data_IF_905148011339
#
_entry.id   IF_905148011339
#
_cell.length_a   1.000
_cell.length_b   1.000
_cell.length_c   1.000
_cell.angle_alpha   90.00
_cell.angle_beta   90.00
_cell.angle_gamma   90.00
#
_symmetry.space_group_name_H-M   'P 1'
#
loop_
_entity.id
_entity.type
_entity.pdbx_description
1 polymer ?
#
# COMPACT_ATOMS: atom_id res chain seq x y z
N UNK A 1 -44.65 19.58 7.89
CA UNK A 1 -44.36 18.21 9.15
C UNK A 1 -43.19 18.51 9.46
N UNK A 2 -42.23 19.79 9.94
CA UNK A 2 -42.00 20.40 11.24
C UNK A 2 -40.89 19.37 11.74
N UNK A 3 -39.59 20.42 12.08
CA UNK A 3 -38.14 19.51 12.30
C UNK A 3 -38.04 20.19 13.71
N UNK A 4 -38.64 20.00 14.57
CA UNK A 4 -38.65 20.27 16.10
C UNK A 4 -38.54 18.62 16.47
N UNK A 5 -37.50 18.50 17.80
CA UNK A 5 -37.33 17.13 18.70
C UNK A 5 -36.67 16.48 18.14
N UNK A 6 -35.83 15.99 17.94
CA UNK A 6 -34.77 15.45 19.46
C UNK A 6 -33.60 16.14 20.06
N UNK A 7 -33.47 17.00 20.86
CA UNK A 7 -32.28 17.69 21.92
C UNK A 7 -31.62 16.47 22.51
N UNK A 8 -31.29 15.16 21.74
CA UNK A 8 -30.63 14.40 22.30
C UNK A 8 -28.94 14.84 22.21
N UNK A 9 -28.83 15.20 23.37
CA UNK A 9 -27.25 15.81 23.64
C UNK A 9 -26.22 14.23 24.01
N UNK A 10 -25.72 13.78 23.14
CA UNK A 10 -24.83 12.45 23.55
C UNK A 10 -24.03 12.59 24.50
N UNK A 11 -24.21 13.22 25.68
CA UNK A 11 -23.27 13.06 26.49
C UNK A 11 -22.35 11.76 26.37
N UNK A 12 -21.06 12.22 25.71
CA UNK A 12 -19.92 11.19 26.15
C UNK A 12 -19.26 11.21 26.64
N UNK A 13 -19.50 12.03 27.78
CA UNK A 13 -18.17 12.66 28.26
C UNK A 13 -18.11 11.22 29.86
N UNK A 14 -18.88 10.29 29.76
CA UNK A 14 -18.72 8.81 30.85
C UNK A 14 -17.99 8.16 30.42
N UNK A 15 -17.19 8.24 29.00
CA UNK A 15 -16.03 7.20 28.56
C UNK A 15 -14.80 7.48 29.03
N UNK A 16 -14.75 7.87 30.29
CA UNK A 16 -13.36 7.98 30.58
C UNK A 16 -12.64 6.51 31.16
N UNK A 17 -12.09 6.44 29.49
CA UNK A 17 -10.81 5.12 29.84
C UNK A 17 -9.77 5.85 29.31
N UNK A 18 -9.58 5.87 31.06
CA UNK A 18 -8.38 6.50 31.68
C UNK A 18 -7.09 5.33 31.27
N UNK A 19 -6.33 5.10 30.26
CA UNK A 19 -4.82 5.09 30.74
C UNK A 19 -4.29 3.92 31.30
N UNK A 20 -4.88 2.18 30.58
CA UNK A 20 -4.21 1.33 30.08
C UNK A 20 -3.52 0.96 28.49
N UNK A 21 -3.98 2.00 27.74
CA UNK A 21 -3.78 1.76 26.25
C UNK A 21 -2.51 2.60 26.11
N UNK A 22 -2.34 3.55 26.26
CA UNK A 22 -1.03 4.63 26.02
C UNK A 22 0.22 4.06 25.94
N UNK A 23 1.21 3.04 26.80
CA UNK A 23 1.97 2.33 25.99
C UNK A 23 1.98 1.06 25.41
N UNK A 24 1.14 0.79 24.76
CA UNK A 24 0.67 -0.35 24.09
C UNK A 24 0.67 0.56 22.68
N UNK A 25 0.11 1.44 22.54
CA UNK A 25 -0.51 2.54 21.19
C UNK A 25 1.04 3.20 21.29
N UNK A 26 1.53 3.51 22.28
CA UNK A 26 3.43 4.32 21.89
C UNK A 26 3.87 3.21 21.30
N UNK A 27 4.06 2.05 21.97
CA UNK A 27 4.72 0.98 20.88
C UNK A 27 4.15 0.44 20.00
N UNK A 28 3.02 0.34 19.47
CA UNK A 28 1.94 0.05 18.41
C UNK A 28 2.67 0.97 17.49
N UNK A 29 2.55 2.27 17.95
CA UNK A 29 3.15 3.66 16.67
C UNK A 29 4.33 3.80 16.52
N UNK A 30 5.29 3.67 17.61
CA UNK A 30 6.88 2.86 17.29
C UNK A 30 7.19 1.90 15.67
N UNK A 31 6.53 1.21 16.68
CA UNK A 31 6.80 -0.65 15.50
C UNK A 31 5.94 0.09 14.13
N UNK A 32 4.82 0.72 14.40
CA UNK A 32 4.31 1.23 12.96
C UNK A 32 4.86 1.74 11.79
N UNK A 33 5.57 2.87 12.85
CA UNK A 33 6.90 3.81 11.50
C UNK A 33 7.65 3.28 11.83
N UNK A 34 8.15 2.14 12.52
CA UNK A 34 9.60 1.46 11.96
C UNK A 34 9.27 0.23 10.91
N UNK A 35 8.00 -0.07 10.62
CA UNK A 35 7.10 -1.09 9.89
C UNK A 35 6.94 -0.22 8.49
N UNK A 36 6.36 0.87 8.44
CA UNK A 36 6.36 1.77 7.40
C UNK A 36 7.44 2.31 6.34
N UNK A 37 8.52 2.51 7.50
CA UNK A 37 9.99 2.89 7.30
C UNK A 37 10.81 2.22 6.24
N UNK A 38 10.55 0.55 7.21
CA UNK A 38 11.34 -0.92 6.39
C UNK A 38 10.77 -0.96 5.01
N UNK A 39 9.01 -0.77 5.22
CA UNK A 39 8.24 -0.76 3.92
C UNK A 39 8.51 -0.24 2.65
N UNK A 40 8.74 0.95 3.08
CA UNK A 40 9.41 2.11 2.05
C UNK A 40 10.62 2.45 1.61
N UNK A 41 11.43 1.72 2.27
CA UNK A 41 13.00 1.52 2.27
C UNK A 41 13.35 -0.26 1.38
N UNK A 42 12.89 -1.04 1.62
CA UNK A 42 12.35 -2.65 1.07
C UNK A 42 11.91 -2.27 -0.80
N UNK A 43 11.01 -0.99 -0.73
CA UNK A 43 10.68 -0.71 -1.83
C UNK A 43 11.31 0.20 -2.83
N UNK A 44 12.32 0.71 -2.10
CA UNK A 44 13.33 1.57 -2.88
C UNK A 44 14.42 0.67 -3.40
N UNK A 45 15.17 1.40 -4.27
CA UNK A 45 16.33 1.10 -5.43
C UNK A 45 17.72 1.61 -4.69
N UNK A 46 17.36 2.04 -3.51
CA UNK A 46 18.36 3.03 -2.55
C UNK A 46 19.00 1.65 -1.70
N UNK A 47 18.23 0.57 -1.75
CA UNK A 47 18.31 -0.91 -1.13
C UNK A 47 19.36 -1.59 -1.66
N UNK A 48 19.03 -1.61 -3.13
CA UNK A 48 20.61 -2.26 -3.97
C UNK A 48 21.24 -1.73 -4.07
N UNK A 49 21.51 -0.25 -4.09
CA UNK A 49 22.83 0.45 -4.07
C UNK A 49 23.64 0.03 -2.78
N UNK A 50 22.63 -0.01 -2.03
CA UNK A 50 23.61 0.14 -0.44
C UNK A 50 23.72 -1.31 -0.69
N UNK A 51 23.87 -2.36 -0.99
CA UNK A 51 24.00 -3.66 -0.72
C UNK A 51 25.15 -3.90 -1.77
N UNK A 52 24.97 -3.62 -3.11
CA UNK A 52 26.20 -3.57 -4.29
C UNK A 52 27.33 -2.69 -3.50
N UNK A 53 27.36 -1.41 -2.87
CA UNK A 53 28.22 -0.73 -2.41
C UNK A 53 28.76 -1.95 -1.42
N UNK A 54 28.30 -2.19 -0.30
CA UNK A 54 28.82 -3.11 0.77
C UNK A 54 29.49 -4.38 0.26
N UNK A 55 28.80 -4.93 -0.79
CA UNK A 55 29.24 -6.06 -1.30
C UNK A 55 30.65 -5.80 -1.94
N UNK A 56 31.07 -4.94 -2.80
CA UNK A 56 31.99 -4.43 -3.18
C UNK A 56 33.23 -4.12 -2.31
N UNK A 57 33.02 -3.42 -0.72
CA UNK A 57 34.19 -3.09 -0.44
C UNK A 57 34.56 -4.58 -0.02
N UNK A 58 33.41 -5.41 0.90
CA UNK A 58 33.76 -6.86 1.43
C UNK A 58 34.65 -7.55 0.64
N UNK A 59 34.42 -7.54 -0.49
CA UNK A 59 35.19 -8.46 -1.61
C UNK A 59 36.95 -7.82 -2.15
N UNK A 60 36.66 -6.17 -2.11
CA UNK A 60 37.89 -5.50 -1.69
C UNK A 60 38.67 -5.76 -0.58
N UNK A 61 38.21 -5.63 0.56
CA UNK A 61 39.05 -6.29 1.90
C UNK A 61 39.43 -7.79 1.56
N UNK A 62 38.33 -8.62 1.24
CA UNK A 62 38.69 -10.17 1.13
C UNK A 62 39.82 -10.28 -0.47
N UNK A 63 39.73 -9.29 -1.08
CA UNK A 63 40.76 -9.67 -2.27
C UNK A 63 41.99 -9.55 -1.91
N UNK A 64 42.50 -8.93 -0.59
CA UNK A 64 43.79 -8.96 -0.09
C UNK A 64 44.34 -7.17 -0.55
N UNK A 65 43.80 -6.08 -0.60
CA UNK A 65 44.08 -4.50 -0.66
C UNK A 65 44.69 -4.25 0.43
N UNK A 66 44.48 -4.85 1.61
CA UNK A 66 45.53 -4.53 2.87
C UNK A 66 46.33 -5.51 3.70
N UNK A 67 46.85 -6.27 2.72
CA UNK A 67 47.54 -7.69 3.46
C UNK A 67 47.74 -8.75 3.57
N UNK A 68 47.87 -9.47 3.08
CA UNK A 68 47.96 -11.05 2.69
C UNK A 68 48.07 -12.21 3.80
N UNK A 69 47.75 -11.33 5.24
CA UNK A 69 48.44 -12.23 6.40
C UNK A 69 46.87 -12.55 7.25
N UNK A 70 45.79 -11.75 6.73
CA UNK A 70 44.21 -12.12 7.76
C UNK A 70 43.56 -12.34 6.15
N UNK A 71 43.46 -13.75 5.57
CA UNK A 71 42.64 -14.54 4.84
C UNK A 71 41.32 -14.64 5.62
N UNK A 72 39.86 -13.84 6.22
CA UNK A 72 39.21 -13.53 6.96
C UNK A 72 37.89 -15.14 6.19
N UNK A 73 37.78 -15.04 5.21
CA UNK A 73 36.79 -16.01 4.48
C UNK A 73 37.91 -15.76 2.66
N UNK A 74 38.25 -17.03 3.13
CA UNK A 74 38.56 -17.79 1.90
C UNK A 74 37.45 -17.54 0.67
N UNK A 75 37.82 -17.51 -0.77
CA UNK A 75 36.93 -18.02 -1.68
C UNK A 75 36.16 -19.34 -1.69
N UNK A 76 35.23 -19.38 -1.81
CA UNK A 76 33.78 -18.88 -2.02
C UNK A 76 33.24 -18.13 -1.39
N UNK A 77 33.76 -17.15 -0.01
CA UNK A 77 33.08 -16.42 0.71
C UNK A 77 31.96 -16.90 1.64
N UNK A 78 32.13 -18.20 2.81
CA UNK A 78 31.19 -18.89 3.04
C UNK A 78 30.71 -18.31 4.17
N UNK A 79 30.77 -17.69 4.96
CA UNK A 79 30.60 -16.15 5.80
C UNK A 79 29.88 -15.33 5.41
N UNK A 80 30.36 -14.55 4.46
CA UNK A 80 29.33 -13.64 3.68
C UNK A 80 28.06 -13.99 3.15
N UNK A 81 27.94 -15.32 2.57
CA UNK A 81 26.84 -15.92 2.36
C UNK A 81 26.16 -16.74 3.05
N UNK A 82 26.40 -17.43 3.90
CA UNK A 82 25.46 -17.16 5.11
C UNK A 82 24.54 -15.83 5.70
N UNK A 83 25.59 -15.05 5.81
CA UNK A 83 24.84 -13.82 6.40
C UNK A 83 23.63 -13.21 5.62
N UNK A 84 24.12 -13.05 4.53
CA UNK A 84 23.16 -12.53 3.07
C UNK A 84 21.77 -13.29 2.93
N UNK A 85 22.11 -14.90 2.94
CA UNK A 85 21.13 -16.07 3.20
C UNK A 85 19.84 -15.60 4.28
N UNK A 86 20.18 -15.40 5.53
CA UNK A 86 20.06 -14.97 6.64
C UNK A 86 19.14 -13.41 6.47
N UNK A 87 19.85 -12.52 5.98
CA UNK A 87 19.17 -11.35 5.58
C UNK A 87 18.03 -11.39 4.64
N UNK A 88 18.60 -12.07 3.66
CA UNK A 88 17.27 -12.34 2.42
C UNK A 88 16.10 -12.99 3.11
N UNK A 89 15.77 -13.73 4.13
CA UNK A 89 14.77 -14.37 4.63
C UNK A 89 13.99 -13.25 5.69
N UNK A 90 15.13 -12.53 5.96
CA UNK A 90 14.61 -11.60 6.90
C UNK A 90 13.40 -10.50 5.69
N UNK A 91 14.08 -9.84 4.74
CA UNK A 91 13.49 -9.01 4.07
C UNK A 91 12.63 -9.41 2.84
N UNK A 92 12.45 -10.65 2.71
CA UNK A 92 11.02 -11.19 2.27
C UNK A 92 10.50 -11.49 2.94
N UNK A 93 10.13 -11.90 4.47
CA UNK A 93 9.37 -11.74 5.47
C UNK A 93 8.82 -10.50 5.76
N UNK A 94 9.91 -9.16 5.42
CA UNK A 94 9.12 -7.83 5.69
C UNK A 94 8.62 -7.42 4.63
N UNK A 95 8.98 -7.60 3.35
CA UNK A 95 8.14 -7.35 2.25
C UNK A 95 6.73 -7.97 2.10
N UNK A 96 6.84 -9.33 2.57
CA UNK A 96 5.66 -10.38 2.47
C UNK A 96 4.52 -9.28 3.51
N UNK A 97 4.96 -8.93 4.91
CA UNK A 97 3.88 -8.39 5.54
C UNK A 97 3.93 -6.57 5.03
N UNK A 98 4.48 -6.35 4.57
CA UNK A 98 4.41 -4.80 4.27
C UNK A 98 2.89 -4.93 2.52
N UNK A 99 3.18 -6.13 1.77
CA UNK A 99 2.66 -6.27 0.61
C UNK A 99 1.38 -7.01 1.36
N UNK A 100 1.15 -7.19 2.41
CA UNK A 100 -0.27 -8.15 2.73
C UNK A 100 -0.60 -6.63 3.44
N UNK A 101 -0.24 -5.71 4.03
CA UNK A 101 -0.97 -4.56 4.87
C UNK A 101 -1.31 -3.54 3.90
N UNK A 102 -0.34 -3.52 2.41
CA UNK A 102 -1.07 -2.72 1.59
C UNK A 102 -1.79 -2.94 0.58
N UNK A 103 -1.94 -5.03 0.75
CA UNK A 103 -3.19 -5.49 0.05
C UNK A 103 -4.71 -5.19 0.74
N UNK A 104 -4.74 -4.88 2.03
CA UNK A 104 -5.39 -5.06 2.85
C UNK A 104 -6.28 -3.23 2.70
N UNK A 105 -5.17 -2.33 2.44
CA UNK A 105 -5.55 -0.76 2.47
C UNK A 105 -6.33 -0.93 0.92
N UNK A 106 -5.72 -1.48 0.10
CA UNK A 106 -6.23 -1.57 -1.00
C UNK A 106 -7.38 -1.89 -1.23
N UNK A 107 -7.48 -3.06 -0.57
CA UNK A 107 -9.53 -3.56 -0.55
C UNK A 107 -9.90 -2.65 0.25
N UNK A 108 -9.90 -2.10 1.02
CA UNK A 108 -10.93 -1.59 1.92
C UNK A 108 -11.16 0.28 1.01
N UNK A 109 -10.10 0.55 0.03
CA UNK A 109 -9.74 1.37 -1.13
C UNK A 109 -10.97 1.14 -1.57
N UNK A 110 -10.91 0.32 -3.13
CA UNK A 110 -12.01 -0.18 -3.75
C UNK A 110 -13.15 -0.72 -3.11
N UNK A 111 -13.67 -0.87 -1.77
CA UNK A 111 -14.77 -0.92 -1.31
C UNK A 111 -15.28 0.22 -0.97
N UNK A 112 -14.66 1.54 -0.69
CA UNK A 112 -15.07 2.92 -0.87
C UNK A 112 -15.16 3.42 -2.01
N UNK A 113 -14.25 3.07 -3.13
CA UNK A 113 -14.48 3.78 -4.61
C UNK A 113 -15.84 2.89 -5.42
N UNK A 114 -16.01 1.76 -5.02
CA UNK A 114 -17.61 0.96 -5.05
C UNK A 114 -18.85 1.68 -4.99
N UNK A 115 -18.52 1.73 -3.42
CA UNK A 115 -19.64 2.78 -2.70
C UNK A 115 -19.74 4.14 -3.26
N UNK A 116 -19.16 4.82 -3.53
CA UNK A 116 -18.98 6.23 -3.95
C UNK A 116 -19.25 6.08 -5.80
N UNK A 117 -19.14 5.15 -6.16
CA UNK A 117 -19.50 4.89 -7.60
C UNK A 117 -21.12 4.37 -7.33
N UNK A 118 -21.37 3.77 -7.02
CA UNK A 118 -22.95 3.38 -7.15
C UNK A 118 -23.15 4.89 -6.55
N UNK A 119 -23.04 5.38 -5.62
CA UNK A 119 -24.00 6.97 -4.68
C UNK A 119 -23.95 7.51 -6.55
N UNK A 120 -22.80 8.04 -6.97
CA UNK A 120 -22.42 8.50 -8.04
C UNK A 120 -23.75 8.15 -9.35
N UNK A 121 -23.97 7.29 -9.70
CA UNK A 121 -25.21 6.27 -10.54
C UNK A 121 -26.34 7.04 -10.03
N UNK A 122 -26.77 6.46 -8.85
CA UNK A 122 -28.04 6.51 -8.49
C UNK A 122 -28.37 8.30 -8.34
N UNK A 123 -27.40 8.89 -8.14
CA UNK A 123 -27.67 10.57 -8.23
C UNK A 123 -28.00 10.59 -9.83
N UNK A 124 -26.92 10.05 -10.78
CA UNK A 124 -27.00 10.80 -11.53
C UNK A 124 -28.63 10.43 -12.70
N UNK A 125 -28.96 8.90 -12.09
CA UNK A 125 -30.30 8.62 -12.69
C UNK A 125 -31.54 9.58 -12.05
N UNK A 126 -31.06 9.67 -10.73
CA UNK A 126 -32.11 10.25 -10.41
C UNK A 126 -32.06 12.01 -10.78
N UNK A 127 -31.25 12.50 -11.26
CA UNK A 127 -31.20 13.98 -11.69
C UNK A 127 -31.65 13.45 -13.33
N UNK A 128 -31.53 12.68 -13.71
CA UNK A 128 -31.89 11.82 -14.88
C UNK A 128 -33.61 12.39 -15.17
N UNK A 129 -34.19 11.47 -14.23
CA UNK A 129 -35.53 11.20 -14.38
C UNK A 129 -35.89 12.75 -13.65
N UNK A 130 -35.17 13.29 -12.69
CA UNK A 130 -35.66 14.98 -12.81
C UNK A 130 -36.00 16.09 -13.71
N UNK A 131 -35.05 16.06 -14.47
CA UNK A 131 -35.17 16.31 -15.93
C UNK A 131 -36.32 16.11 -17.01
N UNK A 132 -36.65 15.05 -16.56
CA UNK A 132 -37.36 14.01 -18.07
C UNK A 132 -36.72 13.43 -19.10
N UNK A 133 -35.23 13.18 -18.65
CA UNK A 133 -34.47 12.80 -19.89
C UNK A 133 -34.79 11.49 -19.62
N UNK A 134 -35.28 11.29 -21.38
CA UNK A 134 -35.73 9.46 -21.44
C UNK A 134 -34.48 8.92 -21.67
N UNK A 135 -34.09 7.74 -20.25
CA UNK A 135 -33.19 7.35 -20.41
C UNK A 135 -32.61 5.66 -21.38
N UNK A 136 -33.47 5.25 -22.03
CA UNK A 136 -33.71 4.75 -22.88
C UNK A 136 -32.86 5.58 -24.12
N UNK A 137 -33.10 6.74 -24.88
CA UNK A 137 -32.61 7.35 -25.69
C UNK A 137 -31.34 7.69 -25.61
N UNK A 138 -30.55 7.74 -24.18
CA UNK A 138 -29.33 8.07 -23.71
C UNK A 138 -28.58 6.70 -23.82
N UNK A 139 -28.85 5.32 -23.54
CA UNK A 139 -28.43 4.12 -23.19
C UNK A 139 -27.99 3.36 -24.60
N UNK A 140 -29.19 4.08 -25.58
CA UNK A 140 -29.34 3.95 -27.66
C UNK A 140 -28.14 5.03 -27.81
N UNK A 141 -27.95 5.93 -27.47
CA UNK A 141 -26.77 6.65 -27.71
C UNK A 141 -25.51 5.77 -27.10
N UNK A 142 -25.08 5.48 -26.33
CA UNK A 142 -23.86 5.03 -25.37
C UNK A 142 -23.59 3.79 -26.14
N UNK A 143 -24.01 2.92 -26.45
CA UNK A 143 -24.16 1.30 -27.22
C UNK A 143 -23.70 2.08 -28.42
N UNK A 144 -24.23 3.03 -29.10
CA UNK A 144 -24.16 3.38 -30.92
C UNK A 144 -22.63 3.60 -30.52
N UNK A 145 -22.03 4.26 -29.86
CA UNK A 145 -20.86 5.05 -29.76
C UNK A 145 -19.56 4.21 -29.41
N UNK A 146 -20.04 3.22 -28.35
CA UNK A 146 -18.91 1.75 -27.68
C UNK A 146 -18.39 1.45 -29.25
N UNK A 147 -19.90 0.72 -29.23
CA UNK A 147 -19.71 0.07 -30.83
C UNK A 147 -18.93 0.68 -31.82
N UNK A 148 -19.32 1.98 -31.72
CA UNK A 148 -18.25 3.01 -32.75
C UNK A 148 -17.20 2.73 -32.59
N UNK A 149 -16.67 2.76 -31.07
CA UNK A 149 -15.12 2.93 -30.37
C UNK A 149 -14.62 1.20 -31.30
N UNK A 150 -15.55 0.60 -30.66
CA UNK A 150 -14.90 -1.13 -31.05
C UNK A 150 -14.49 -1.02 -32.42
N UNK A 151 -15.48 -0.67 -33.17
CA UNK A 151 -15.02 -1.06 -34.75
C UNK A 151 -14.19 -0.29 -35.01
N UNK A 152 -13.53 1.14 -34.66
CA UNK A 152 -12.59 2.16 -35.31
C UNK A 152 -11.17 1.45 -34.92
N UNK A 153 -11.04 0.84 -33.14
CA UNK A 153 -10.25 -0.03 -33.01
C UNK A 153 -9.92 -1.23 -33.24
N UNK A 154 -10.56 -1.84 -34.03
CA UNK A 154 -10.16 -3.54 -34.65
C UNK A 154 -9.77 -3.06 -36.03
N UNK A 155 -10.00 -1.84 -36.64
CA UNK A 155 -9.55 -1.21 -38.20
C UNK A 155 -8.35 -0.28 -38.39
N UNK A 156 -7.81 -0.36 -37.06
CA UNK A 156 -6.51 0.61 -36.88
C UNK A 156 -5.27 -0.63 -36.81
#
# INVERSE_FOLDING_TARGET
>A
MDGKEDGQLFDLDHWNVTSGKRHFEAARLAQDKFADRITSFAGSLNFVYIHTVWFGIWVMFNVGVFGASMKFDEYPFGLLTMVVSLEAIFLATFVMVSQNRQAARSDARSQADFEANLQALIWSVHIGHKLGLDIEHVENLCKGVIEQARKSNATS
#
